data_IF_841074899511
#
_entry.id   IF_841074899511
#
_cell.length_a   1.000
_cell.length_b   1.000
_cell.length_c   1.000
_cell.angle_alpha   90.00
_cell.angle_beta   90.00
_cell.angle_gamma   90.00
#
_symmetry.space_group_name_H-M   'P 1'
#
loop_
_entity.id
_entity.type
_entity.pdbx_description
1 polymer ?
#
# COMPACT_ATOMS: atom_id res chain seq x y z
N UNK A 1 -61.02 -27.61 18.11
CA UNK A 1 -59.99 -26.91 18.88
C UNK A 1 -58.89 -27.20 19.26
N UNK A 2 -58.78 -28.57 19.66
CA UNK A 2 -57.51 -29.31 19.69
C UNK A 2 -56.62 -29.79 18.52
N UNK A 3 -57.30 -29.56 17.28
CA UNK A 3 -56.28 -29.93 16.09
C UNK A 3 -55.82 -28.65 15.38
N UNK A 4 -56.78 -27.56 15.62
CA UNK A 4 -56.04 -26.43 15.19
C UNK A 4 -54.69 -25.38 15.94
N UNK A 5 -54.87 -26.11 17.52
CA UNK A 5 -53.72 -25.64 17.98
C UNK A 5 -52.37 -26.49 17.79
N UNK A 6 -52.74 -28.12 17.11
CA UNK A 6 -51.91 -28.63 17.10
C UNK A 6 -50.79 -28.29 15.22
N UNK A 7 -51.73 -27.56 14.73
CA UNK A 7 -51.37 -27.58 13.13
C UNK A 7 -50.78 -26.05 13.77
N UNK A 8 -51.35 -25.03 14.45
CA UNK A 8 -50.22 -24.02 14.76
C UNK A 8 -48.98 -24.38 15.19
N UNK A 9 -48.71 -24.68 16.32
CA UNK A 9 -47.71 -25.81 16.69
C UNK A 9 -46.73 -25.67 15.76
N UNK A 10 -47.04 -26.64 14.54
CA UNK A 10 -46.17 -27.26 13.74
C UNK A 10 -45.52 -26.60 12.54
N UNK A 11 -46.60 -25.17 12.32
CA UNK A 11 -46.56 -24.24 11.54
C UNK A 11 -45.40 -22.95 12.27
N UNK A 12 -45.49 -23.06 13.44
CA UNK A 12 -44.65 -22.47 14.29
C UNK A 12 -43.12 -23.15 14.78
N UNK A 13 -43.16 -24.04 14.69
CA UNK A 13 -42.00 -25.06 14.63
C UNK A 13 -40.97 -24.94 13.49
N UNK A 14 -41.91 -25.09 12.31
CA UNK A 14 -41.05 -24.96 10.63
C UNK A 14 -40.59 -23.58 10.66
N UNK A 15 -41.81 -22.35 11.35
CA UNK A 15 -41.28 -21.15 10.91
C UNK A 15 -39.92 -20.80 11.75
N UNK A 16 -39.84 -21.08 12.97
CA UNK A 16 -38.81 -21.38 14.21
C UNK A 16 -37.39 -21.98 13.32
N UNK A 17 -37.76 -23.15 12.76
CA UNK A 17 -36.45 -23.85 12.37
C UNK A 17 -35.88 -23.08 10.65
N UNK A 18 -36.79 -22.04 10.29
CA UNK A 18 -36.90 -21.79 8.76
C UNK A 18 -35.82 -20.28 9.56
N UNK A 19 -36.40 -19.81 10.10
CA UNK A 19 -35.40 -18.26 10.60
C UNK A 19 -34.33 -18.65 10.96
N UNK A 20 -33.68 -19.93 12.54
CA UNK A 20 -32.91 -20.47 13.08
C UNK A 20 -31.96 -20.91 11.32
N UNK A 21 -32.55 -21.10 10.29
CA UNK A 21 -31.41 -21.98 9.05
C UNK A 21 -30.82 -20.20 8.73
N UNK A 22 -32.06 -19.30 8.30
CA UNK A 22 -31.43 -18.26 7.94
C UNK A 22 -30.75 -17.61 8.42
N UNK A 23 -30.90 -17.43 9.87
CA UNK A 23 -29.73 -16.56 10.87
C UNK A 23 -28.27 -17.10 10.85
N UNK A 24 -28.39 -18.74 10.43
CA UNK A 24 -27.14 -19.35 10.13
C UNK A 24 -26.54 -18.93 8.74
N UNK A 25 -27.11 -19.23 7.71
CA UNK A 25 -26.53 -18.91 6.44
C UNK A 25 -26.37 -17.36 6.04
N UNK A 26 -27.33 -16.34 7.08
CA UNK A 26 -26.75 -14.69 6.75
C UNK A 26 -25.63 -14.08 7.60
N UNK A 27 -25.47 -14.91 9.05
CA UNK A 27 -24.38 -15.76 9.46
C UNK A 27 -22.93 -15.11 9.22
N UNK A 28 -22.81 -16.84 8.56
CA UNK A 28 -21.52 -17.02 7.50
C UNK A 28 -21.37 -16.14 6.38
N UNK A 29 -22.43 -16.04 5.24
CA UNK A 29 -22.25 -14.75 4.56
C UNK A 29 -21.48 -13.39 5.04
N UNK A 30 -22.01 -12.94 6.38
CA UNK A 30 -21.70 -11.91 6.96
C UNK A 30 -20.29 -11.78 7.51
N UNK A 31 -20.06 -13.76 7.98
CA UNK A 31 -18.50 -13.45 8.43
C UNK A 31 -17.33 -13.41 7.06
N UNK A 32 -17.60 -14.02 5.97
CA UNK A 32 -17.10 -14.46 4.71
C UNK A 32 -16.57 -12.67 4.11
N UNK A 33 -18.10 -11.63 4.54
CA UNK A 33 -17.75 -10.33 3.96
C UNK A 33 -17.16 -9.57 4.45
N UNK A 34 -16.80 -9.85 5.69
CA UNK A 34 -16.10 -9.36 7.22
C UNK A 34 -14.33 -9.86 6.91
N UNK A 35 -14.34 -10.81 6.87
CA UNK A 35 -13.05 -11.35 6.54
C UNK A 35 -12.35 -11.18 4.75
N UNK A 36 -12.99 -10.50 4.57
CA UNK A 36 -12.75 -10.32 2.58
C UNK A 36 -12.04 -8.86 2.62
N UNK A 37 -13.09 -7.56 4.03
CA UNK A 37 -12.94 -6.19 3.88
C UNK A 37 -11.51 -6.37 5.31
N UNK A 38 -11.47 -7.10 6.23
CA UNK A 38 -10.05 -7.05 7.01
C UNK A 38 -8.81 -7.50 5.88
N UNK A 39 -9.34 -8.21 5.04
CA UNK A 39 -7.71 -8.67 4.32
C UNK A 39 -7.81 -7.08 3.33
N UNK A 40 -8.61 -6.67 3.03
CA UNK A 40 -8.74 -5.49 1.89
C UNK A 40 -7.88 -4.24 2.53
N UNK A 41 -8.56 -4.24 4.18
CA UNK A 41 -7.63 -3.03 4.88
C UNK A 41 -6.33 -3.46 5.23
N UNK A 42 -5.52 -4.87 5.67
CA UNK A 42 -4.46 -5.28 5.63
C UNK A 42 -3.47 -4.96 4.40
N UNK A 43 -3.69 -4.82 2.78
CA UNK A 43 -3.33 -4.93 1.57
C UNK A 43 -3.03 -3.66 1.85
N UNK A 44 -4.30 -2.20 1.59
CA UNK A 44 -4.01 -1.13 2.22
C UNK A 44 -2.87 -0.81 2.67
N UNK A 45 -3.14 -0.96 4.45
CA UNK A 45 -2.11 -0.36 5.21
C UNK A 45 -0.87 -1.08 4.51
N UNK A 46 -0.20 -2.57 3.84
CA UNK A 46 0.80 -2.71 3.99
C UNK A 46 1.47 -2.00 2.30
N UNK A 47 0.35 -1.41 1.27
CA UNK A 47 0.99 -0.55 0.11
C UNK A 47 0.91 1.15 0.76
N UNK A 48 0.23 1.49 2.39
CA UNK A 48 0.78 2.69 2.57
C UNK A 48 1.37 3.09 3.78
N UNK A 49 2.27 2.27 4.59
CA UNK A 49 3.63 1.77 5.24
C UNK A 49 4.70 1.96 3.98
N UNK A 50 4.47 1.18 3.03
CA UNK A 50 5.25 1.19 2.29
C UNK A 50 5.74 2.09 1.29
N UNK A 51 4.79 3.00 1.19
CA UNK A 51 4.97 4.49 0.21
C UNK A 51 5.50 5.40 1.35
N UNK A 52 5.06 5.56 2.65
CA UNK A 52 5.63 6.25 3.70
C UNK A 52 7.17 5.67 4.33
N UNK A 53 7.59 4.70 4.34
CA UNK A 53 8.94 4.57 4.15
C UNK A 53 10.02 5.07 3.18
N UNK A 54 9.75 5.22 1.75
CA UNK A 54 10.27 5.31 0.71
C UNK A 54 10.19 6.79 0.79
N UNK A 55 9.36 7.42 0.89
CA UNK A 55 9.52 8.94 1.20
C UNK A 55 10.32 9.35 2.35
N UNK A 56 10.30 8.68 3.46
CA UNK A 56 11.29 8.88 4.55
C UNK A 56 12.96 8.42 3.72
N UNK A 57 13.07 7.43 3.15
CA UNK A 57 14.06 7.37 2.62
C UNK A 57 14.63 8.43 1.47
N UNK A 58 13.78 9.20 0.44
CA UNK A 58 14.24 10.59 -0.43
C UNK A 58 14.11 11.76 0.66
N UNK A 59 13.54 11.68 1.51
CA UNK A 59 13.98 13.14 2.24
C UNK A 59 15.13 13.00 3.12
N UNK A 60 15.03 11.36 3.61
CA UNK A 60 16.93 11.26 4.33
C UNK A 60 17.91 11.69 3.30
N UNK A 61 18.13 11.02 1.96
CA UNK A 61 19.01 11.58 1.69
C UNK A 61 18.89 12.97 0.34
N UNK A 62 17.63 13.92 0.42
CA UNK A 62 17.72 15.10 0.87
C UNK A 62 18.19 15.73 2.03
N UNK A 63 18.05 15.79 3.00
CA UNK A 63 18.53 16.61 4.18
C UNK A 63 19.60 16.34 5.17
N UNK A 64 19.65 15.08 4.78
CA UNK A 64 21.20 14.98 5.96
C UNK A 64 22.35 15.29 5.41
N UNK A 65 23.23 16.36 5.48
CA UNK A 65 24.46 16.60 5.34
C UNK A 65 25.17 16.13 6.36
N UNK A 66 26.06 14.94 5.87
CA UNK A 66 26.87 14.56 6.55
C UNK A 66 27.04 13.34 8.11
N UNK A 67 25.78 12.58 7.61
CA UNK A 67 25.21 11.39 8.43
C UNK A 67 25.31 10.09 7.56
N UNK A 68 26.33 9.42 7.54
CA UNK A 68 26.22 8.08 7.20
C UNK A 68 25.61 7.25 6.14
N UNK A 69 26.40 6.64 5.51
CA UNK A 69 26.03 5.35 4.46
C UNK A 69 25.19 4.79 5.07
N UNK A 70 25.07 4.10 6.80
CA UNK A 70 24.91 3.64 7.31
C UNK A 70 23.43 3.81 7.82
N UNK A 71 23.07 4.98 8.05
CA UNK A 71 21.60 5.37 8.13
C UNK A 71 20.72 5.15 6.88
N UNK A 72 21.11 5.42 5.37
CA UNK A 72 20.79 5.61 4.18
C UNK A 72 19.94 3.61 3.83
N UNK A 73 21.63 3.17 4.55
CA UNK A 73 21.38 1.06 4.36
C UNK A 73 20.46 1.03 5.54
N UNK A 74 19.72 2.03 6.30
CA UNK A 74 19.01 1.27 7.70
C UNK A 74 17.62 1.45 7.10
N UNK A 75 17.32 2.72 6.23
CA UNK A 75 15.97 3.35 5.11
C UNK A 75 15.46 2.14 4.60
N UNK A 76 17.43 2.10 3.65
CA UNK A 76 16.44 0.89 2.50
C UNK A 76 15.84 -0.45 2.84
N UNK A 77 16.37 -0.78 3.87
CA UNK A 77 16.56 -2.31 5.08
C UNK A 77 14.85 -2.08 5.08
N UNK A 78 14.41 -0.99 5.69
CA UNK A 78 12.84 -0.67 6.40
C UNK A 78 12.20 -0.56 4.85
N UNK A 79 12.66 -0.19 4.03
CA UNK A 79 11.77 -0.20 3.00
C UNK A 79 11.50 -1.65 2.49
N UNK A 80 12.22 -2.51 2.37
CA UNK A 80 12.80 -3.77 1.95
C UNK A 80 11.91 -4.51 2.86
N UNK A 81 11.65 -4.34 4.20
CA UNK A 81 10.95 -4.75 5.40
C UNK A 81 9.28 -4.65 5.03
N UNK A 82 8.88 -3.64 4.55
CA UNK A 82 7.74 -3.08 4.29
C UNK A 82 7.21 -3.53 3.06
N UNK A 83 7.95 -3.90 1.82
CA UNK A 83 7.40 -4.97 0.62
C UNK A 83 7.16 -6.15 0.85
N UNK A 84 8.24 -6.96 1.62
CA UNK A 84 7.48 -7.87 2.19
C UNK A 84 6.51 -8.18 2.68
N UNK A 85 5.57 -7.00 3.35
CA UNK A 85 4.45 -7.02 3.69
C UNK A 85 3.38 -6.97 2.67
N UNK A 86 4.05 -6.60 1.52
CA UNK A 86 3.31 -6.07 -0.08
C UNK A 86 3.00 -7.75 -0.25
N UNK A 87 4.11 -8.45 -0.47
CA UNK A 87 4.84 -10.10 -1.28
C UNK A 87 3.38 -10.71 -0.24
N UNK A 88 3.12 -10.87 0.95
CA UNK A 88 2.05 -11.51 1.12
C UNK A 88 0.93 -11.35 0.99
N UNK A 89 -0.06 -10.15 0.80
CA UNK A 89 -1.20 -10.07 0.71
C UNK A 89 -1.58 -9.33 -0.76
N UNK A 90 -0.62 -8.87 -1.52
CA UNK A 90 -0.78 -8.43 -2.81
C UNK A 90 -0.39 -9.36 -3.86
N UNK A 91 -0.99 -9.09 -5.24
CA UNK A 91 -0.90 -9.81 -6.50
C UNK A 91 1.13 -9.85 -6.93
N UNK A 92 1.34 -10.41 -7.46
CA UNK A 92 2.63 -10.25 -7.71
C UNK A 92 2.56 -9.19 -9.07
N UNK A 93 2.01 -8.24 -9.74
CA UNK A 93 2.28 -7.48 -10.30
C UNK A 93 2.29 -6.25 -9.61
N UNK A 94 1.59 -6.32 -8.44
CA UNK A 94 1.64 -5.05 -7.60
C UNK A 94 3.12 -4.77 -7.19
N UNK A 95 3.34 -6.39 -6.38
CA UNK A 95 4.49 -6.75 -5.47
C UNK A 95 5.99 -6.02 -6.82
N UNK A 96 5.65 -6.31 -7.97
CA UNK A 96 6.50 -6.30 -9.10
C UNK A 96 6.87 -4.42 -9.42
N UNK A 97 5.63 -3.78 -9.32
CA UNK A 97 5.78 -2.74 -9.69
C UNK A 97 6.57 -1.80 -8.31
N UNK A 98 6.50 -1.93 -7.29
CA UNK A 98 7.03 -1.66 -6.04
C UNK A 98 8.51 -2.07 -5.85
N UNK A 99 8.51 -3.38 -6.62
CA UNK A 99 10.00 -3.39 -6.25
C UNK A 99 10.69 -2.48 -7.34
N UNK A 100 10.41 -2.36 -8.39
CA UNK A 100 10.44 -1.37 -9.74
C UNK A 100 10.74 0.10 -8.99
N UNK A 101 9.64 0.38 -8.13
CA UNK A 101 9.63 1.96 -7.74
C UNK A 101 10.75 2.28 -6.48
N UNK A 102 11.27 0.57 -5.82
CA UNK A 102 12.20 0.75 -4.34
C UNK A 102 13.94 0.91 -5.40
N UNK A 103 13.68 0.40 -6.30
CA UNK A 103 15.08 -0.04 -7.11
C UNK A 103 14.99 2.03 -7.56
N UNK A 104 14.40 2.18 -8.36
CA UNK A 104 14.04 3.46 -9.05
C UNK A 104 14.92 4.73 -7.56
N UNK A 105 14.00 4.64 -6.24
CA UNK A 105 14.05 5.62 -5.41
C UNK A 105 15.65 5.34 -4.56
N UNK A 106 15.62 3.85 -4.47
CA UNK A 106 17.55 4.17 -4.57
C UNK A 106 17.97 4.43 -5.16
N UNK A 107 18.20 4.74 -6.10
CA UNK A 107 19.01 4.65 -7.38
C UNK A 107 19.11 6.57 -7.41
N UNK A 108 17.93 6.97 -6.99
CA UNK A 108 17.55 8.72 -6.35
C UNK A 108 18.19 8.71 -5.25
N UNK A 109 17.86 8.04 -4.30
CA UNK A 109 18.47 8.72 -2.93
C UNK A 109 20.14 8.50 -3.17
N UNK A 110 21.18 7.61 -3.71
CA UNK A 110 21.82 7.42 -3.99
C UNK A 110 22.91 8.80 -4.92
N UNK A 111 22.06 8.95 -6.22
CA UNK A 111 22.38 10.16 -6.60
C UNK A 111 22.81 11.34 -5.50
N UNK A 112 21.31 11.84 -4.88
CA UNK A 112 21.05 12.77 -4.06
C UNK A 112 22.42 13.21 -3.26
N UNK A 113 22.64 11.38 -2.22
CA UNK A 113 23.56 11.53 -1.71
C UNK A 113 25.49 11.89 -1.89
N UNK A 114 25.05 11.73 -3.51
CA UNK A 114 26.60 11.85 -3.60
C UNK A 114 27.06 13.34 -4.44
N UNK A 115 25.91 14.24 -4.73
CA UNK A 115 25.92 14.96 -5.07
C UNK A 115 26.35 16.48 -3.86
N UNK A 116 27.13 16.68 -3.60
CA UNK A 116 27.41 17.85 -2.65
C UNK A 116 26.83 19.07 -2.76
N UNK A 117 26.06 19.77 -1.78
CA UNK A 117 25.31 21.26 -2.01
C UNK A 117 26.16 21.94 -2.80
N UNK A 118 27.69 21.76 -2.78
CA UNK A 118 28.86 22.92 -3.18
C UNK A 118 28.70 22.37 -5.02
N UNK A 119 28.14 21.84 -5.36
CA UNK A 119 28.35 21.04 -6.92
C UNK A 119 26.87 21.03 -7.42
N UNK A 120 25.59 21.41 -6.78
CA UNK A 120 24.12 21.54 -7.16
C UNK A 120 24.30 22.24 -8.56
N UNK A 121 24.99 23.74 -8.57
CA UNK A 121 25.06 23.85 -10.14
C UNK A 121 25.76 23.62 -10.99
N UNK A 122 26.33 22.50 -10.80
CA UNK A 122 26.94 21.78 -12.65
C UNK A 122 25.55 21.39 -12.89
N UNK A 123 25.78 22.23 -14.33
CA UNK A 123 24.55 21.53 -15.09
C UNK A 123 24.36 19.84 -15.34
N UNK A 124 25.41 19.44 -15.15
CA UNK A 124 25.54 17.57 -15.73
C UNK A 124 25.35 17.28 -14.47
N UNK A 125 25.26 17.51 -13.53
CA UNK A 125 24.37 17.18 -12.15
C UNK A 125 23.48 17.43 -12.02
N UNK A 126 23.27 18.58 -12.20
CA UNK A 126 21.41 18.92 -12.15
C UNK A 126 20.63 18.34 -13.09
N UNK A 127 21.24 18.02 -14.77
CA UNK A 127 20.69 17.06 -15.85
C UNK A 127 20.50 15.32 -14.92
N UNK A 128 21.52 15.30 -14.39
CA UNK A 128 21.44 13.64 -13.87
C UNK A 128 19.94 13.23 -12.51
N UNK A 129 20.31 14.44 -11.78
CA UNK A 129 19.38 14.51 -10.81
C UNK A 129 17.97 14.39 -11.22
N UNK A 130 17.54 15.79 -12.52
CA UNK A 130 16.19 15.61 -12.75
C UNK A 130 16.31 14.64 -13.71
N UNK A 131 16.54 13.58 -14.26
CA UNK A 131 16.59 12.36 -14.84
C UNK A 131 16.33 11.38 -14.08
N UNK A 132 16.97 10.91 -13.26
CA UNK A 132 16.57 10.05 -12.01
C UNK A 132 15.42 10.09 -11.36
N UNK A 133 15.04 11.96 -10.77
CA UNK A 133 13.96 12.09 -10.32
C UNK A 133 12.48 11.90 -11.04
N UNK A 134 12.97 12.11 -12.58
CA UNK A 134 11.91 11.56 -13.63
C UNK A 134 11.57 10.28 -13.44
N UNK A 135 12.32 9.29 -13.60
CA UNK A 135 12.48 7.99 -13.20
C UNK A 135 11.56 7.46 -12.36
N UNK A 136 11.91 7.96 -11.11
CA UNK A 136 10.93 7.63 -10.28
C UNK A 136 10.03 8.23 -9.69
N UNK A 137 9.75 9.46 -10.09
CA UNK A 137 8.39 9.57 -10.45
C UNK A 137 7.09 8.99 -11.04
N UNK A 138 8.18 8.16 -12.48
CA UNK A 138 7.29 7.60 -13.12
C UNK A 138 7.06 6.29 -12.75
N UNK A 139 8.01 5.63 -12.50
CA UNK A 139 7.82 4.71 -11.29
C UNK A 139 6.51 4.76 -10.18
N UNK A 140 7.00 5.73 -9.38
CA UNK A 140 5.80 5.70 -8.31
C UNK A 140 4.29 6.12 -8.84
N UNK A 141 3.96 6.70 -10.48
CA UNK A 141 2.70 6.65 -10.89
C UNK A 141 2.46 5.29 -11.15
N UNK A 142 3.41 4.65 -12.02
CA UNK A 142 2.66 3.07 -12.24
C UNK A 142 2.60 2.38 -10.80
N UNK A 143 3.02 2.31 -10.06
CA UNK A 143 3.12 1.59 -8.83
C UNK A 143 1.60 2.08 -8.09
N UNK A 144 1.70 3.05 -7.92
CA UNK A 144 0.38 3.30 -7.62
C UNK A 144 -0.89 3.27 -8.48
N UNK A 145 -0.68 3.37 -9.50
CA UNK A 145 -2.11 2.83 -10.75
C UNK A 145 -2.03 1.53 -10.60
N UNK A 146 -0.84 0.41 -10.78
CA UNK A 146 -1.25 -0.98 -10.01
C UNK A 146 -1.63 -1.20 -8.78
N UNK A 147 -1.38 -0.66 -8.02
CA UNK A 147 -1.68 -0.95 -6.02
C UNK A 147 -3.18 -0.37 -6.20
N UNK A 148 -3.97 0.39 -7.04
CA UNK A 148 -5.25 0.92 -7.05
C UNK A 148 -6.32 0.33 -8.04
N UNK A 149 -5.37 -0.64 -9.10
CA UNK A 149 -6.45 -1.51 -9.48
C UNK A 149 -6.20 -2.82 -8.82
N UNK A 150 -5.84 -3.19 -7.98
CA UNK A 150 -5.77 -4.75 -7.49
C UNK A 150 -6.18 -4.16 -5.42
N UNK A 151 -6.44 -3.00 -5.13
CA UNK A 151 -5.90 -3.20 -3.42
C UNK A 151 -7.57 -2.72 -3.25
N UNK A 152 -8.32 -3.17 -3.41
CA UNK A 152 -9.64 -3.20 -2.53
C UNK A 152 -11.11 -2.62 -3.16
N UNK A 153 -12.57 -3.00 -3.11
CA UNK A 153 -13.36 -3.09 -3.93
C UNK A 153 -14.14 -1.60 -4.34
N UNK A 154 -13.51 -0.50 -3.73
CA UNK A 154 -14.23 0.94 -3.57
C UNK A 154 -13.16 2.13 -3.96
N UNK A 155 -12.38 1.91 -5.15
CA UNK A 155 -11.28 3.02 -5.27
C UNK A 155 -11.31 4.55 -4.41
N UNK A 156 -10.60 4.29 -3.39
CA UNK A 156 -10.83 5.18 -2.66
C UNK A 156 -9.11 5.79 -2.76
N UNK A 157 -8.73 6.85 -2.83
CA UNK A 157 -7.13 7.38 -3.16
C UNK A 157 -6.27 6.85 -2.04
N UNK A 158 -5.33 5.63 -2.32
CA UNK A 158 -4.18 5.29 -1.80
C UNK A 158 -3.44 6.76 -1.73
N UNK A 159 -3.38 7.46 -0.61
CA UNK A 159 -2.37 8.25 -0.15
C UNK A 159 -1.63 8.53 -1.54
N UNK A 160 -1.61 9.07 -2.16
CA UNK A 160 -0.67 9.71 -2.47
C UNK A 160 0.34 10.39 -1.37
N UNK A 161 1.17 9.55 -1.24
CA UNK A 161 2.54 10.60 -0.31
C UNK A 161 2.78 10.88 -1.55
N UNK A 162 2.71 12.73 -1.80
CA UNK A 162 3.23 13.15 -2.03
C UNK A 162 4.35 13.19 -2.04
N UNK A 163 4.90 12.29 -3.15
CA UNK A 163 6.66 12.78 -3.00
C UNK A 163 7.17 14.14 -3.28
N UNK A 164 7.21 15.08 -1.97
CA UNK A 164 7.54 15.99 -2.13
C UNK A 164 8.97 16.44 -2.51
N UNK A 165 9.35 16.20 -3.69
CA UNK A 165 10.23 16.18 -4.56
C UNK A 165 10.62 17.42 -4.76
N UNK A 166 10.97 18.19 -3.94
CA UNK A 166 11.31 20.22 -3.72
C UNK A 166 10.96 20.44 -4.83
N UNK A 167 9.53 20.83 -4.78
CA UNK A 167 9.23 22.05 -5.75
C UNK A 167 9.36 23.50 -4.84
N UNK A 168 10.64 23.64 -4.87
CA UNK A 168 11.03 25.03 -4.97
C UNK A 168 9.89 25.78 -5.61
N UNK A 169 8.95 26.62 -5.12
CA UNK A 169 8.49 27.94 -6.08
C UNK A 169 9.82 29.03 -5.47
#
# INVERSE_FOLDING_TARGET
MADLLSIANIVAAFAAIGTAWLGIDTYRRQKEIDLEYHKEQLEREAVTEYLASLDTLINHAAYCEGHGAHDQADKILLCKKNINKIYIYAPAEVVKAMDNLLTEATDLASVISKIPNAEMFDKDKEALYDNERTKTQNAYLVAVNVARKHVGLHKQPVSAVQLFLLGKK
#
